data_IF_141122084339
#
_entry.id   IF_141122084339
#
_cell.length_a   1.000
_cell.length_b   1.000
_cell.length_c   1.000
_cell.angle_alpha   90.00
_cell.angle_beta   90.00
_cell.angle_gamma   90.00
#
_symmetry.space_group_name_H-M   'P 1'
#
loop_
_entity.id
_entity.type
_entity.pdbx_description
1 polymer ?
#
# COMPACT_ATOMS: atom_id res chain seq x y z
N UNK A 1 -2.87 18.39 -17.11
CA UNK A 1 -2.23 18.28 -15.82
C UNK A 1 -1.14 18.89 -15.52
N UNK A 2 -1.19 19.79 -14.37
CA UNK A 2 0.36 20.12 -14.22
C UNK A 2 1.76 19.06 -14.32
N UNK A 3 2.49 19.48 -14.34
CA UNK A 3 3.58 18.33 -15.32
C UNK A 3 4.08 17.78 -13.89
N UNK A 4 3.54 16.57 -13.86
CA UNK A 4 3.74 15.55 -13.04
C UNK A 4 5.67 15.07 -13.59
N UNK A 5 6.18 14.94 -12.29
CA UNK A 5 7.31 14.75 -12.02
C UNK A 5 8.04 13.33 -11.01
N UNK A 6 6.80 13.25 -10.24
CA UNK A 6 7.29 12.09 -9.41
C UNK A 6 5.77 10.86 -9.53
N UNK A 7 5.61 10.16 -9.16
CA UNK A 7 5.37 8.88 -9.15
C UNK A 7 5.15 8.20 -7.60
N UNK A 8 4.23 8.13 -6.65
CA UNK A 8 4.49 7.66 -5.61
C UNK A 8 3.63 6.83 -5.59
N UNK A 9 3.73 5.32 -5.30
CA UNK A 9 2.86 4.08 -4.91
C UNK A 9 3.04 3.54 -3.67
N UNK A 10 1.45 3.43 -3.33
CA UNK A 10 1.51 2.73 -2.74
C UNK A 10 2.19 0.98 -2.70
N UNK A 11 1.88 0.34 -1.76
CA UNK A 11 2.08 -1.17 -1.97
C UNK A 11 1.02 -2.23 -2.02
N UNK A 12 0.15 -2.39 -1.24
CA UNK A 12 -0.53 -2.83 -0.91
C UNK A 12 -1.83 -2.66 -1.70
N UNK A 13 -2.31 -3.88 -2.43
CA UNK A 13 -3.43 -3.82 -3.43
C UNK A 13 -3.05 -2.90 -4.60
N UNK A 14 -1.77 -2.14 -4.46
CA UNK A 14 -1.19 -1.52 -5.65
C UNK A 14 -0.02 -2.28 -6.46
N UNK A 15 0.87 -2.77 -5.23
CA UNK A 15 2.34 -3.32 -6.07
C UNK A 15 2.20 -5.27 -5.98
N UNK A 16 1.53 -5.58 -4.87
CA UNK A 16 1.17 -6.80 -4.25
C UNK A 16 0.15 -7.18 -4.01
N UNK A 17 -0.58 -8.14 -4.00
CA UNK A 17 -2.15 -8.61 -3.59
C UNK A 17 -2.04 -9.63 -2.21
N UNK A 18 -1.57 -8.35 -1.55
CA UNK A 18 -1.26 -8.76 0.05
C UNK A 18 -2.37 -8.97 1.12
N UNK A 19 -3.36 -8.62 0.53
CA UNK A 19 -4.71 -8.64 1.52
C UNK A 19 -5.11 -9.97 2.43
N UNK A 20 -5.16 -10.70 1.09
CA UNK A 20 -5.66 -12.25 1.43
C UNK A 20 -4.37 -13.14 2.32
N UNK A 21 -3.23 -12.57 1.96
CA UNK A 21 -2.08 -12.98 2.82
C UNK A 21 -1.72 -12.36 4.58
N UNK A 22 -2.30 -11.26 4.35
CA UNK A 22 -2.50 -10.53 5.78
C UNK A 22 -3.52 -11.46 6.43
N UNK A 23 -4.46 -11.58 6.04
CA UNK A 23 -6.00 -12.70 6.76
C UNK A 23 -5.14 -13.84 6.88
N UNK A 24 -4.63 -14.57 6.06
CA UNK A 24 -4.00 -16.07 6.00
C UNK A 24 -2.82 -16.19 7.72
N UNK A 25 -2.39 -14.95 7.53
CA UNK A 25 -1.33 -14.80 8.41
C UNK A 25 -2.00 -14.52 9.86
N UNK A 26 -2.68 -13.72 9.68
CA UNK A 26 -3.76 -13.58 11.48
C UNK A 26 -4.37 -14.60 11.55
N UNK A 27 -4.70 -15.08 10.99
CA UNK A 27 -6.02 -16.90 11.24
C UNK A 27 -4.93 -17.68 11.69
N UNK A 28 -3.61 -17.65 11.02
CA UNK A 28 -2.51 -18.74 11.48
C UNK A 28 -2.03 -18.75 12.66
N UNK A 29 -1.49 -17.64 13.04
CA UNK A 29 -0.83 -16.81 14.40
C UNK A 29 -2.24 -17.45 15.49
N UNK A 30 -3.63 -16.78 15.36
CA UNK A 30 -4.90 -16.97 16.32
C UNK A 30 -4.62 -18.73 16.34
N UNK A 31 -4.98 -19.42 15.42
CA UNK A 31 -4.80 -20.85 15.66
C UNK A 31 -3.71 -21.52 16.22
N UNK A 32 -2.41 -20.71 16.24
CA UNK A 32 -1.25 -21.17 16.65
C UNK A 32 -0.97 -20.76 18.53
N UNK A 33 -1.71 -19.79 18.66
CA UNK A 33 -2.11 -19.21 20.10
C UNK A 33 -2.67 -20.08 20.86
N UNK A 34 -4.16 -20.80 19.75
CA UNK A 34 -5.36 -21.95 20.88
C UNK A 34 -6.57 -20.88 20.27
N UNK A 35 -6.77 -19.44 19.66
CA UNK A 35 -7.86 -19.34 19.30
C UNK A 35 -8.86 -19.59 17.82
N UNK A 36 -8.46 -20.55 17.31
CA UNK A 36 -8.84 -20.33 16.45
C UNK A 36 -10.46 -20.71 16.02
N UNK A 37 -10.78 -21.59 16.85
CA UNK A 37 -12.31 -22.12 16.74
C UNK A 37 -13.68 -21.56 17.62
N UNK A 38 -12.48 -19.70 18.53
CA UNK A 38 -13.22 -19.07 19.21
C UNK A 38 -13.08 -17.52 19.32
N UNK A 39 -12.93 -17.33 17.56
CA UNK A 39 -12.69 -16.09 17.11
C UNK A 39 -13.94 -15.56 16.46
N UNK A 40 -14.50 -14.47 17.12
CA UNK A 40 -15.55 -13.88 16.92
C UNK A 40 -15.15 -12.39 15.90
N UNK A 41 -13.93 -11.97 16.11
CA UNK A 41 -13.56 -11.28 14.95
C UNK A 41 -13.49 -11.18 13.42
N UNK A 42 -13.65 -10.68 12.95
CA UNK A 42 -13.88 -10.49 11.05
C UNK A 42 -12.80 -9.85 10.85
N UNK A 43 -11.95 -10.17 10.36
CA UNK A 43 -10.62 -9.48 9.18
C UNK A 43 -11.00 -8.39 8.60
N UNK A 44 -12.15 -8.72 7.95
CA UNK A 44 -12.91 -7.58 6.70
C UNK A 44 -12.97 -6.22 7.30
N UNK A 45 -13.23 -6.71 8.72
CA UNK A 45 -13.88 -5.11 9.55
C UNK A 45 -12.63 -4.14 10.03
N UNK A 46 -11.54 -5.21 9.15
CA UNK A 46 -10.18 -4.25 9.50
C UNK A 46 -9.03 -3.97 8.41
N UNK A 47 -9.88 -4.31 7.43
CA UNK A 47 -8.95 -3.62 6.06
C UNK A 47 -9.14 -2.01 5.65
N UNK A 48 -7.64 -1.57 5.59
CA UNK A 48 -7.08 -0.66 5.73
C UNK A 48 -6.56 -0.04 7.14
N UNK A 49 -7.14 -0.45 8.60
CA UNK A 49 -6.77 -0.26 9.46
C UNK A 49 -5.47 -0.73 9.70
N UNK A 50 -4.23 -0.17 10.53
CA UNK A 50 -3.41 -0.62 10.93
C UNK A 50 -3.35 -1.80 11.85
N UNK A 51 -2.37 -2.91 11.71
CA UNK A 51 -2.29 -3.97 12.41
C UNK A 51 -2.60 -4.11 13.86
N UNK A 52 -2.04 -3.12 14.53
CA UNK A 52 -1.61 -2.64 15.87
C UNK A 52 -3.61 -2.86 16.76
N UNK A 53 -4.30 -2.33 15.55
CA UNK A 53 -5.66 -1.64 16.21
C UNK A 53 -6.36 -3.53 15.63
N UNK A 54 -6.69 -4.26 15.05
CA UNK A 54 -7.06 -5.36 15.29
C UNK A 54 -6.28 -6.02 16.30
N UNK A 55 -4.63 -6.14 16.83
CA UNK A 55 -4.59 -7.03 17.54
C UNK A 55 -4.81 -6.41 19.39
N UNK A 56 -5.03 -5.35 19.37
CA UNK A 56 -5.65 -4.57 20.52
C UNK A 56 -7.10 -4.88 20.50
N UNK A 57 -7.59 -4.91 19.85
CA UNK A 57 -8.88 -5.03 20.17
C UNK A 57 -9.18 -6.85 20.28
N UNK A 58 -8.26 -7.71 19.34
CA UNK A 58 -8.42 -9.20 19.78
C UNK A 58 -7.90 -9.64 21.46
N UNK A 59 -6.84 -8.71 21.97
CA UNK A 59 -6.29 -8.78 22.96
C UNK A 59 -7.35 -8.18 24.46
N UNK A 60 -7.74 -7.34 24.03
CA UNK A 60 -8.98 -7.03 24.61
C UNK A 60 -10.31 -8.17 24.96
N UNK A 61 -10.40 -8.18 23.72
CA UNK A 61 -12.00 -9.30 23.62
C UNK A 61 -11.44 -10.69 24.50
N UNK A 62 -10.28 -11.65 23.81
CA UNK A 62 -9.62 -12.86 24.50
C UNK A 62 -9.05 -12.88 25.36
N UNK A 63 -8.03 -11.86 25.53
CA UNK A 63 -6.84 -12.02 27.06
C UNK A 63 -5.88 -13.59 26.61
N UNK A 64 -5.10 -13.04 25.47
CA UNK A 64 -4.15 -14.17 25.20
C UNK A 64 -2.94 -13.63 26.48
N UNK A 65 -1.87 -14.79 26.45
CA UNK A 65 -0.93 -15.01 27.34
C UNK A 65 0.56 -13.78 26.19
N UNK A 66 0.09 -13.74 25.13
CA UNK A 66 0.74 -12.47 24.13
C UNK A 66 0.85 -11.57 24.20
N UNK A 67 1.35 -10.39 24.12
CA UNK A 67 1.84 -9.01 24.02
C UNK A 67 1.27 -8.43 22.79
N UNK A 68 0.80 -7.54 22.28
CA UNK A 68 0.42 -7.31 21.45
C UNK A 68 1.44 -6.79 20.42
N UNK A 69 2.64 -7.11 20.95
CA UNK A 69 4.04 -6.45 20.24
C UNK A 69 4.76 -7.91 19.41
N UNK A 70 4.48 -8.99 20.72
CA UNK A 70 4.43 -10.59 20.39
C UNK A 70 3.73 -10.91 19.10
N UNK A 71 2.23 -10.88 19.25
CA UNK A 71 1.40 -10.77 18.29
C UNK A 71 1.53 -10.27 16.35
N UNK A 72 1.83 -9.06 16.90
CA UNK A 72 2.56 -7.93 16.02
C UNK A 72 3.75 -9.15 15.04
N UNK A 73 4.84 -9.13 15.89
CA UNK A 73 6.20 -9.74 15.04
C UNK A 73 5.56 -11.47 14.69
N UNK A 74 4.91 -12.07 15.39
CA UNK A 74 4.20 -13.78 14.65
C UNK A 74 3.54 -13.27 13.54
N UNK A 75 2.62 -12.32 13.47
CA UNK A 75 1.60 -11.84 11.98
C UNK A 75 2.86 -11.63 11.12
N UNK A 76 3.93 -10.52 11.49
CA UNK A 76 4.45 -10.00 10.56
C UNK A 76 5.58 -11.18 9.55
N UNK A 77 5.90 -11.82 10.54
CA UNK A 77 6.94 -12.85 10.43
C UNK A 77 5.94 -13.81 8.88
N UNK A 78 4.62 -14.05 9.27
CA UNK A 78 3.94 -15.20 8.76
C UNK A 78 3.45 -14.34 7.44
N UNK A 79 3.43 -13.52 7.15
CA UNK A 79 3.61 -12.67 5.89
C UNK A 79 4.35 -12.01 4.98
N UNK A 80 5.46 -12.16 5.70
CA UNK A 80 6.90 -12.34 4.85
C UNK A 80 7.08 -13.64 4.18
N UNK A 81 6.87 -14.53 4.90
CA UNK A 81 7.17 -16.08 4.36
C UNK A 81 6.21 -16.55 3.42
N UNK A 82 4.85 -15.75 3.33
CA UNK A 82 3.88 -16.48 2.96
C UNK A 82 4.02 -15.29 1.65
N UNK A 83 4.54 -14.10 1.10
CA UNK A 83 4.65 -12.96 0.02
C UNK A 83 5.99 -13.88 -0.35
N UNK A 84 7.60 -14.20 0.22
CA UNK A 84 8.65 -14.38 -0.63
C UNK A 84 7.65 -15.87 -0.97
N UNK A 85 6.84 -16.76 -0.66
CA UNK A 85 6.90 -18.35 -1.08
C UNK A 85 5.84 -18.05 -2.39
N UNK A 86 4.90 -16.60 -1.94
CA UNK A 86 3.82 -16.69 -3.53
C UNK A 86 4.27 -15.58 -4.51
N UNK A 87 5.47 -14.97 -4.02
CA UNK A 87 5.68 -13.59 -4.91
C UNK A 87 4.11 -12.52 -5.92
N UNK A 88 2.96 -12.28 -4.77
CA UNK A 88 1.98 -12.46 -5.52
C UNK A 88 1.61 -10.92 -5.69
N UNK A 89 2.68 -10.52 -7.05
CA UNK A 89 2.55 -9.05 -7.81
C UNK A 89 1.33 -9.21 -8.88
N UNK A 90 1.04 -8.24 -8.86
CA UNK A 90 -0.19 -7.99 -10.00
C UNK A 90 0.51 -7.94 -11.00
N UNK A 91 -0.45 -8.92 -12.29
CA UNK A 91 -0.03 -8.77 -13.58
C UNK A 91 0.39 -7.81 -13.93
N UNK A 92 1.09 -7.30 -15.34
CA UNK A 92 1.54 -6.09 -15.91
C UNK A 92 1.99 -4.66 -15.12
N UNK A 93 2.11 -5.15 -13.75
CA UNK A 93 2.91 -4.04 -12.63
C UNK A 93 4.12 -3.59 -13.09
N UNK A 94 5.14 -4.83 -13.45
CA UNK A 94 6.36 -4.96 -13.25
C UNK A 94 6.85 -3.53 -15.25
N UNK A 95 6.01 -4.40 -15.55
CA UNK A 95 6.46 -3.70 -17.11
C UNK A 95 5.76 -2.24 -17.37
N UNK A 96 4.96 -1.61 -15.80
CA UNK A 96 4.51 -0.64 -16.17
C UNK A 96 5.50 0.30 -15.42
N UNK A 97 6.21 -0.60 -14.20
CA UNK A 97 7.29 0.10 -13.74
C UNK A 97 8.24 0.47 -14.36
N UNK A 98 8.65 -0.29 -15.51
CA UNK A 98 9.69 0.28 -16.30
C UNK A 98 9.27 1.02 -17.21
N UNK A 99 8.22 1.54 -17.81
CA UNK A 99 7.82 2.60 -18.56
C UNK A 99 7.76 3.65 -17.78
N UNK A 100 7.35 3.58 -16.30
CA UNK A 100 7.01 5.18 -15.82
C UNK A 100 9.06 5.01 -15.37
N UNK A 101 9.37 4.26 -14.94
CA UNK A 101 11.12 4.72 -14.39
C UNK A 101 11.61 5.23 -15.68
N UNK A 102 11.31 5.09 -16.79
CA UNK A 102 11.64 5.99 -17.92
C UNK A 102 11.67 7.33 -18.09
N UNK A 103 10.97 8.02 -17.41
CA UNK A 103 10.17 9.10 -17.37
C UNK A 103 9.43 9.36 -16.26
N UNK A 104 9.85 9.15 -14.90
CA UNK A 104 9.29 9.66 -13.90
C UNK A 104 10.28 9.09 -12.30
N UNK A 105 10.66 10.00 -11.54
CA UNK A 105 11.38 9.43 -10.49
C UNK A 105 9.83 8.95 -9.42
N UNK A 106 10.16 7.90 -9.29
CA UNK A 106 9.17 6.49 -8.52
C UNK A 106 10.07 6.68 -6.84
N UNK A 107 8.30 6.58 -6.37
CA UNK A 107 8.58 6.43 -4.41
C UNK A 107 7.53 5.21 -4.74
N UNK A 108 8.01 4.79 -3.47
CA UNK A 108 7.09 3.61 -2.93
C UNK A 108 6.49 4.51 -1.02
N UNK A 109 5.07 4.10 -0.68
CA UNK A 109 4.52 4.62 0.26
C UNK A 109 3.68 3.81 0.69
N UNK A 110 4.11 2.86 1.60
CA UNK A 110 3.18 2.03 2.36
C UNK A 110 2.92 1.85 3.95
N UNK A 111 2.16 1.46 4.49
CA UNK A 111 1.29 1.60 5.65
C UNK A 111 2.07 0.15 6.40
N UNK A 112 2.81 -0.70 5.34
CA UNK A 112 3.00 -1.75 5.95
C UNK A 112 4.38 -1.44 7.09
N UNK A 113 5.08 -2.68 7.94
CA UNK A 113 6.31 -2.31 8.71
C UNK A 113 7.52 -2.33 7.55
N UNK A 114 8.58 -1.94 7.85
CA UNK A 114 9.92 -2.57 6.45
C UNK A 114 10.31 -3.65 6.06
N UNK A 115 9.94 -4.78 7.21
CA UNK A 115 10.57 -6.35 6.71
C UNK A 115 9.71 -6.17 5.19
N UNK A 116 8.34 -6.28 5.60
CA UNK A 116 7.37 -6.80 4.38
C UNK A 116 7.85 -5.97 3.28
N UNK A 117 7.56 -4.35 3.75
CA UNK A 117 8.06 -3.27 1.99
C UNK A 117 9.57 -4.29 1.48
N UNK A 118 10.17 -4.69 2.04
CA UNK A 118 12.07 -5.28 1.89
C UNK A 118 11.85 -6.82 1.01
N UNK A 119 10.56 -7.38 1.55
CA UNK A 119 10.90 -8.62 1.19
C UNK A 119 9.78 -8.66 -0.34
N UNK A 120 9.06 -7.71 -0.22
CA UNK A 120 8.36 -7.04 -1.45
C UNK A 120 9.04 -6.45 -2.73
N UNK A 121 9.83 -5.58 -2.37
CA UNK A 121 10.63 -4.94 -2.82
C UNK A 121 11.80 -6.10 -3.32
N UNK A 122 12.17 -7.20 -3.33
CA UNK A 122 12.77 -8.33 -3.17
C UNK A 122 12.40 -8.91 -4.05
N UNK A 123 11.01 -9.23 -4.81
CA UNK A 123 10.44 -10.06 -5.80
C UNK A 123 10.89 -9.20 -7.43
N UNK A 124 11.55 -10.11 -7.72
CA UNK A 124 12.10 -9.84 -9.46
C UNK A 124 12.61 -8.40 -9.41
N UNK A 125 13.32 -8.24 -8.36
CA UNK A 125 14.24 -6.75 -7.87
C UNK A 125 13.54 -5.30 -8.18
N UNK A 126 12.20 -5.29 -7.28
CA UNK A 126 11.75 -4.25 -7.69
C UNK A 126 12.34 -2.99 -7.02
N UNK A 127 12.76 -3.10 -5.81
CA UNK A 127 13.94 -2.38 -5.18
C UNK A 127 14.39 -1.12 -6.27
N UNK A 128 14.97 -2.17 -7.19
CA UNK A 128 15.59 -0.89 -8.44
C UNK A 128 14.50 0.04 -9.14
N UNK A 129 13.82 0.12 -8.89
CA UNK A 129 12.80 1.08 -9.47
C UNK A 129 12.78 2.66 -8.49
N UNK A 130 12.94 2.25 -7.44
CA UNK A 130 12.43 2.98 -6.43
C UNK A 130 13.32 4.13 -5.47
N UNK A 131 13.23 5.13 -5.87
CA UNK A 131 14.30 6.66 -5.77
C UNK A 131 14.03 6.84 -3.89
N UNK A 132 12.61 6.74 -3.91
CA UNK A 132 12.63 6.60 -1.82
C UNK A 132 11.77 5.70 -1.85
N UNK A 133 12.14 5.01 -0.49
CA UNK A 133 10.50 3.71 -0.08
C UNK A 133 10.51 4.44 1.54
N UNK A 134 9.35 4.29 1.61
CA UNK A 134 8.59 5.34 3.01
C UNK A 134 7.94 4.30 3.89
N UNK A 135 7.92 4.04 5.11
CA UNK A 135 7.05 2.98 5.46
C UNK A 135 6.36 3.58 6.79
N UNK A 136 5.41 2.83 7.31
CA UNK A 136 4.84 3.43 8.44
C UNK A 136 5.83 3.68 9.83
N UNK A 137 6.72 3.26 9.89
CA UNK A 137 7.71 2.99 10.63
C UNK A 137 8.45 4.75 10.64
N UNK A 138 8.79 5.10 9.21
CA UNK A 138 9.30 6.49 8.94
C UNK A 138 8.36 7.84 9.24
N UNK A 139 7.47 7.34 9.59
CA UNK A 139 6.29 8.54 10.31
C UNK A 139 5.65 8.87 11.31
N UNK A 140 4.68 9.80 11.64
CA UNK A 140 4.32 10.19 12.73
C UNK A 140 2.53 9.68 12.76
N UNK A 141 2.44 9.99 11.85
CA UNK A 141 0.60 9.97 11.75
C UNK A 141 0.49 8.70 10.13
N UNK A 142 0.00 7.87 10.24
CA UNK A 142 0.13 6.86 9.35
C UNK A 142 -1.65 7.16 8.41
N UNK A 143 -1.69 6.84 7.01
CA UNK A 143 -2.98 7.38 6.18
C UNK A 143 -4.18 7.24 7.30
N UNK A 144 -5.18 7.85 6.92
CA UNK A 144 -5.39 9.09 6.32
C UNK A 144 -4.47 10.79 6.35
N UNK A 145 -3.36 10.32 7.33
CA UNK A 145 -2.43 11.76 7.32
C UNK A 145 -1.84 11.68 6.21
N UNK A 146 -1.51 12.74 5.43
CA UNK A 146 -0.70 13.05 4.51
C UNK A 146 1.00 12.37 4.18
N UNK A 147 1.41 12.51 6.01
CA UNK A 147 3.20 12.16 6.17
C UNK A 147 3.66 11.31 5.37
N UNK A 148 3.18 10.44 5.25
CA UNK A 148 3.58 9.42 4.55
C UNK A 148 4.20 9.55 2.88
N UNK A 149 3.09 10.63 2.25
CA UNK A 149 3.30 10.72 1.19
C UNK A 149 4.10 11.91 1.17
N UNK A 150 3.89 13.44 1.57
CA UNK A 150 5.09 14.45 1.99
C UNK A 150 6.45 14.24 2.28
N UNK A 151 6.83 12.34 3.32
CA UNK A 151 8.06 12.30 3.22
C UNK A 151 8.09 11.62 2.27
N UNK A 152 7.78 11.08 1.21
CA UNK A 152 8.35 10.16 0.19
C UNK A 152 8.31 11.32 -1.09
N UNK A 153 7.25 12.24 -0.98
CA UNK A 153 7.92 13.83 -2.07
C UNK A 153 9.27 14.16 -1.71
N UNK A 154 9.59 14.29 -0.16
CA UNK A 154 10.96 15.10 0.36
C UNK A 154 11.42 14.07 -0.19
N UNK A 155 11.85 13.01 -0.02
CA UNK A 155 12.70 12.61 -0.47
C UNK A 155 13.36 12.26 -2.08
N UNK A 156 12.05 12.30 -2.56
CA UNK A 156 12.36 12.91 -4.29
C UNK A 156 12.49 13.48 -4.38
N UNK A 157 12.92 14.97 -3.82
CA UNK A 157 12.85 16.28 -4.16
C UNK A 157 12.27 16.97 -4.95
N UNK A 158 10.82 16.14 -5.04
CA UNK A 158 9.86 16.90 -5.92
C UNK A 158 8.68 17.70 -4.87
N UNK A 159 7.93 18.43 -5.69
CA UNK A 159 6.82 19.13 -4.78
C UNK A 159 5.83 18.43 -4.87
N UNK A 160 5.05 18.19 -3.41
CA UNK A 160 3.49 17.68 -3.82
C UNK A 160 2.82 17.76 -4.78
N UNK A 161 2.50 19.38 -5.29
CA UNK A 161 2.27 19.28 -6.95
C UNK A 161 2.57 18.79 -7.94
N UNK A 162 3.66 18.48 -8.07
CA UNK A 162 4.13 17.53 -9.20
C UNK A 162 4.02 16.02 -8.88
N UNK A 163 3.63 16.07 -7.75
CA UNK A 163 3.58 14.32 -7.53
C UNK A 163 2.19 13.98 -8.03
N UNK A 164 2.43 12.67 -8.16
CA UNK A 164 0.67 11.68 -8.50
C UNK A 164 1.21 10.22 -7.38
N UNK A 165 0.25 10.17 -6.85
CA UNK A 165 -0.02 9.09 -6.14
C UNK A 165 -0.69 7.98 -6.70
N UNK A 166 -0.20 6.58 -6.83
CA UNK A 166 -0.88 5.64 -7.20
C UNK A 166 -1.51 4.80 -5.88
N UNK A 167 -3.01 4.58 -5.46
CA UNK A 167 -3.33 3.83 -4.44
C UNK A 167 -5.16 3.25 -4.42
N UNK A 168 -5.08 2.19 -3.79
CA UNK A 168 -6.53 1.35 -3.66
C UNK A 168 -7.30 1.41 -2.99
N UNK A 169 -7.22 2.45 -1.92
CA UNK A 169 -7.86 2.51 -0.55
C UNK A 169 -8.43 3.94 0.10
N UNK A 170 -9.60 4.33 0.92
CA UNK A 170 -10.12 5.05 1.14
C UNK A 170 -8.99 6.17 1.61
N UNK A 171 -8.74 5.19 3.00
CA UNK A 171 -7.68 6.42 3.45
C UNK A 171 -6.04 6.78 2.99
N UNK A 172 -5.64 5.90 1.84
CA UNK A 172 -4.33 6.37 1.32
C UNK A 172 -5.05 7.26 0.09
N UNK A 173 -6.23 7.63 -0.59
CA UNK A 173 -7.01 8.12 -1.11
C UNK A 173 -7.09 10.06 -0.75
N UNK A 174 -7.26 9.32 1.02
CA UNK A 174 -7.06 11.28 1.61
C UNK A 174 -6.37 11.44 1.43
N UNK A 175 -5.22 11.10 2.18
CA UNK A 175 -3.88 11.19 2.34
C UNK A 175 -2.91 11.83 0.90
N UNK A 176 -3.19 11.26 -0.03
CA UNK A 176 -2.60 11.77 -0.87
C UNK A 176 -3.41 13.33 -1.50
N UNK A 177 -4.76 13.16 -0.99
CA UNK A 177 -5.53 14.47 -1.77
C UNK A 177 -5.08 15.07 -0.59
N UNK A 178 -4.76 15.36 0.86
CA UNK A 178 -4.47 15.87 1.93
C UNK A 178 -3.11 16.60 1.81
N UNK A 179 -2.00 15.83 0.55
CA UNK A 179 -0.98 16.55 0.88
C UNK A 179 -0.69 17.19 -0.69
N UNK A 180 -2.04 17.49 -1.07
CA UNK A 180 -2.08 18.22 -1.80
C UNK A 180 -1.99 17.31 -3.78
N UNK A 181 -1.80 16.49 -3.58
CA UNK A 181 -1.09 15.46 -5.15
C UNK A 181 -2.20 15.00 -5.67
N UNK A 182 -2.12 14.72 -7.44
CA UNK A 182 -3.36 14.18 -8.11
C UNK A 182 -3.00 12.89 -7.67
N UNK A 183 -4.38 11.93 -7.40
CA UNK A 183 -4.31 10.72 -7.11
C UNK A 183 -4.98 9.87 -7.86
N UNK A 184 -4.53 8.47 -8.54
CA UNK A 184 -5.11 7.64 -9.46
C UNK A 184 -5.07 6.72 -8.68
N UNK A 185 -6.53 6.41 -8.29
CA UNK A 185 -7.10 5.41 -7.25
C UNK A 185 -7.40 3.82 -8.69
N UNK A 186 -6.93 3.04 -8.31
CA UNK A 186 -7.19 1.52 -8.78
C UNK A 186 -7.86 0.69 -8.08
N UNK A 187 -9.04 -0.39 -8.48
CA UNK A 187 -9.93 -0.48 -7.99
C UNK A 187 -9.64 -2.52 -7.63
N UNK A 188 -8.18 -2.50 -7.02
CA UNK A 188 -7.63 -4.12 -6.82
C UNK A 188 -8.54 -4.16 -5.55
N UNK A 189 -8.76 -3.48 -4.88
CA UNK A 189 -9.55 -4.04 -3.50
C UNK A 189 -10.75 -3.47 -3.01
N UNK A 190 -10.58 -2.29 -3.51
CA UNK A 190 -12.54 -1.39 -3.22
C UNK A 190 -12.43 -1.23 -4.72
N UNK A 191 -14.04 -1.36 -4.43
CA UNK A 191 -15.15 -0.67 -5.66
C UNK A 191 -14.94 0.66 -5.96
N UNK A 192 -15.42 1.12 -7.17
CA UNK A 192 -15.15 2.34 -7.80
C UNK A 192 -15.95 3.41 -6.65
N UNK A 193 -16.78 3.46 -6.46
CA UNK A 193 -17.58 3.94 -5.83
C UNK A 193 -17.29 4.75 -4.22
N UNK A 194 -16.37 4.00 -4.00
CA UNK A 194 -15.46 4.04 -2.53
C UNK A 194 -14.41 4.95 -2.82
N UNK A 195 -13.62 4.62 -3.66
CA UNK A 195 -12.67 5.52 -4.14
C UNK A 195 -12.96 6.77 -5.18
N UNK A 196 -13.89 6.86 -4.99
CA UNK A 196 -14.66 8.36 -6.48
C UNK A 196 -14.49 9.63 -5.62
N UNK A 197 -13.51 10.36 -4.77
CA UNK A 197 -12.85 10.74 -4.47
C UNK A 197 -11.43 11.12 -4.78
N UNK A 198 -10.79 9.75 -5.68
CA UNK A 198 -9.75 10.13 -6.29
C UNK A 198 -9.78 11.17 -7.14
N UNK A 199 -8.45 12.12 -7.61
CA UNK A 199 -8.55 12.75 -9.33
C UNK A 199 -9.14 11.43 -10.55
N UNK A 200 -8.41 10.28 -10.31
CA UNK A 200 -8.96 9.58 -11.36
C UNK A 200 -9.45 8.29 -10.60
N UNK A 201 -10.38 7.17 -11.15
CA UNK A 201 -10.32 6.14 -10.39
C UNK A 201 -10.27 5.04 -11.54
N UNK A 202 -9.49 4.66 -12.01
CA UNK A 202 -9.15 3.35 -12.90
C UNK A 202 -9.18 1.54 -12.67
N UNK A 203 -9.37 0.99 -13.30
CA UNK A 203 -9.64 -0.64 -13.15
C UNK A 203 -8.59 -1.51 -13.22
N UNK A 204 -7.51 -1.32 -14.11
CA UNK A 204 -5.99 -1.39 -14.92
C UNK A 204 -4.79 -0.79 -15.00
N UNK A 205 -3.59 -1.40 -15.13
CA UNK A 205 -2.37 -0.98 -15.13
C UNK A 205 -2.41 -0.02 -16.79
N UNK A 206 -2.80 -1.00 -17.63
CA UNK A 206 -3.22 -0.11 -18.98
C UNK A 206 -3.87 1.02 -19.22
N UNK A 207 -4.20 1.39 -18.35
CA UNK A 207 -5.22 3.00 -17.52
C UNK A 207 -4.36 3.53 -17.27
N UNK A 208 -3.75 3.02 -16.34
CA UNK A 208 -2.39 3.84 -15.26
C UNK A 208 -1.73 4.50 -16.68
N UNK A 209 -1.22 3.53 -17.81
CA UNK A 209 0.28 4.25 -18.00
C UNK A 209 -0.69 5.22 -19.13
N UNK A 210 -2.25 4.96 -19.80
CA UNK A 210 -2.83 6.21 -20.83
C UNK A 210 -3.05 7.38 -20.49
N UNK A 211 -2.95 7.25 -18.64
CA UNK A 211 -3.02 8.68 -17.87
C UNK A 211 -1.94 9.10 -17.83
N UNK A 212 -0.86 8.52 -17.57
CA UNK A 212 0.92 9.29 -17.69
C UNK A 212 1.35 8.99 -18.54
N UNK A 213 1.52 8.51 -19.68
CA UNK A 213 2.20 8.30 -20.76
C UNK A 213 1.38 8.92 -22.17
N UNK A 214 0.60 8.62 -22.31
CA UNK A 214 -0.18 9.52 -23.97
C UNK A 214 -0.26 10.89 -23.58
N UNK A 215 0.04 11.48 -24.18
CA UNK A 215 0.03 12.90 -24.59
C UNK A 215 -1.46 13.14 -24.88
N UNK A 216 -2.08 14.18 -24.09
CA UNK A 216 -3.04 14.52 -24.54
C UNK A 216 -2.91 15.19 -25.57
N UNK A 217 -2.86 15.10 -27.03
CA UNK A 217 -2.69 15.73 -27.67
C UNK A 217 -2.59 17.07 -27.82
N UNK A 218 -2.26 18.35 -27.96
CA UNK A 218 -1.87 19.39 -28.35
C UNK A 218 -3.57 19.49 -28.92
N UNK A 219 -4.52 20.13 -28.55
CA UNK A 219 -6.01 20.79 -28.90
C UNK A 219 -5.20 21.98 -28.99
N UNK A 220 -5.13 22.61 -30.52
CA UNK A 220 -4.88 23.86 -31.23
C UNK A 220 -6.23 24.45 -31.22
#
# INVERSE_FOLDING_TARGET
MRQVQAIIFDMDGVIVDSESRHERAFLEVVREIGYGDRLDLRFADYIGRSDQVLWLDFVAGHKPSQTVAELLAMKRQRVVELIRREQPLFAGLPELLEKLAARYELGLASGSEREVVEEVLGIKRLGRFFSAVVTDSDVQHGKPAPDIFLSAAALLNVTPQACCVIEDSKPGVAAGLAAGMVVIAITNTHPADDLRHATHVVRTYEEIERLLLERRGASE
#
